data_IF_428269108608
#
_entry.id   IF_428269108608
#
_cell.length_a   1.000
_cell.length_b   1.000
_cell.length_c   1.000
_cell.angle_alpha   90.00
_cell.angle_beta   90.00
_cell.angle_gamma   90.00
#
_symmetry.space_group_name_H-M   'P 1'
#
loop_
_entity.id
_entity.type
_entity.pdbx_description
1 polymer ?
#
# COMPACT_ATOMS: atom_id res chain seq x y z
N UNK A 1 -4.18 -49.13 -24.24
CA UNK A 1 -4.43 -48.58 -22.54
C UNK A 1 -3.02 -48.09 -22.00
N UNK A 2 -2.08 -48.45 -22.60
CA UNK A 2 -0.81 -47.65 -21.83
C UNK A 2 -0.50 -47.00 -21.82
N UNK A 3 -0.94 -46.52 -23.38
CA UNK A 3 -0.37 -44.69 -23.77
C UNK A 3 -0.91 -43.72 -23.06
N UNK A 4 -2.50 -43.70 -22.69
CA UNK A 4 -3.46 -42.55 -22.57
C UNK A 4 -2.89 -42.23 -20.51
N UNK A 5 -2.15 -43.79 -20.01
CA UNK A 5 -1.61 -43.32 -18.64
C UNK A 5 -0.59 -42.11 -18.42
N UNK A 6 0.37 -42.26 -19.16
CA UNK A 6 1.30 -41.30 -19.16
C UNK A 6 0.86 -39.79 -19.37
N UNK A 7 -0.31 -40.01 -20.82
CA UNK A 7 -0.67 -38.11 -20.82
C UNK A 7 -1.05 -37.68 -19.66
N UNK A 8 -2.41 -38.72 -18.63
CA UNK A 8 -2.87 -38.09 -17.76
C UNK A 8 -1.79 -38.06 -16.37
N UNK A 9 -0.53 -38.73 -16.62
CA UNK A 9 0.12 -38.29 -15.32
C UNK A 9 0.67 -36.93 -15.55
N UNK A 10 1.49 -37.29 -17.07
CA UNK A 10 1.88 -35.49 -17.43
C UNK A 10 1.13 -34.38 -17.45
N UNK A 11 -0.47 -34.53 -17.34
CA UNK A 11 -1.53 -33.63 -17.22
C UNK A 11 -1.56 -33.14 -15.79
N UNK A 12 -1.18 -34.36 -14.88
CA UNK A 12 -1.51 -33.83 -13.44
C UNK A 12 -0.85 -33.37 -13.14
N UNK A 13 0.68 -33.73 -13.55
CA UNK A 13 1.63 -33.01 -12.79
C UNK A 13 1.91 -31.39 -13.16
N UNK A 14 1.65 -31.39 -14.56
CA UNK A 14 1.29 -30.07 -15.13
C UNK A 14 0.71 -28.96 -14.28
N UNK A 15 -0.45 -29.67 -13.83
CA UNK A 15 -2.07 -28.86 -12.94
C UNK A 15 -0.94 -28.91 -11.78
N UNK A 16 -0.50 -29.35 -11.22
CA UNK A 16 0.02 -29.03 -10.02
C UNK A 16 1.19 -28.47 -9.67
N UNK A 17 2.17 -28.30 -10.87
CA UNK A 17 3.36 -27.26 -10.82
C UNK A 17 3.06 -26.35 -11.11
N UNK A 18 1.40 -25.35 -11.76
CA UNK A 18 1.09 -24.59 -12.22
C UNK A 18 0.40 -23.92 -11.36
N UNK A 19 -0.46 -25.09 -9.99
CA UNK A 19 -0.90 -24.54 -9.06
C UNK A 19 0.01 -23.88 -7.70
N UNK A 20 0.96 -24.42 -7.94
CA UNK A 20 2.17 -23.92 -6.94
C UNK A 20 2.56 -22.95 -7.19
N UNK A 21 2.83 -22.73 -8.71
CA UNK A 21 3.34 -21.09 -9.15
C UNK A 21 2.48 -20.03 -9.08
N UNK A 22 1.13 -20.22 -8.92
CA UNK A 22 0.54 -19.54 -8.89
C UNK A 22 0.31 -18.70 -7.39
N UNK A 23 0.07 -19.86 -6.97
CA UNK A 23 -0.27 -19.83 -5.00
C UNK A 23 1.14 -19.28 -4.26
N UNK A 24 2.47 -19.41 -5.11
CA UNK A 24 3.77 -19.43 -4.14
C UNK A 24 4.49 -17.47 -5.16
N UNK A 25 3.92 -16.91 -6.15
CA UNK A 25 4.24 -16.00 -6.69
C UNK A 25 3.48 -14.44 -6.97
N UNK A 26 3.45 -13.60 -6.74
CA UNK A 26 2.75 -12.68 -7.21
C UNK A 26 3.19 -12.35 -8.40
N UNK A 27 4.80 -12.36 -9.34
CA UNK A 27 4.37 -11.61 -10.74
C UNK A 27 4.18 -13.02 -11.35
N UNK A 28 4.09 -13.75 -11.39
CA UNK A 28 3.47 -15.17 -11.80
C UNK A 28 2.18 -15.08 -12.32
N UNK A 29 1.50 -14.56 -11.03
CA UNK A 29 -0.25 -14.75 -11.14
C UNK A 29 -0.67 -13.46 -12.11
N UNK A 30 0.04 -12.42 -12.04
CA UNK A 30 0.09 -11.19 -12.70
C UNK A 30 0.16 -11.42 -14.34
N UNK A 31 1.46 -12.11 -14.21
CA UNK A 31 1.37 -12.53 -16.48
C UNK A 31 0.65 -12.91 -16.54
N UNK A 32 0.38 -14.54 -16.00
CA UNK A 32 -1.09 -15.27 -15.78
C UNK A 32 -2.15 -14.41 -16.84
N UNK A 33 -2.40 -13.89 -15.50
CA UNK A 33 -3.54 -12.91 -15.20
C UNK A 33 -3.68 -12.26 -17.25
N UNK A 34 -2.29 -11.34 -17.08
CA UNK A 34 -2.34 -10.88 -19.13
C UNK A 34 -2.63 -12.03 -20.12
N UNK A 35 -1.70 -12.36 -20.03
CA UNK A 35 -2.22 -13.73 -20.92
C UNK A 35 -3.59 -13.78 -21.37
N UNK A 36 -3.96 -13.97 -20.39
CA UNK A 36 -5.66 -14.22 -20.33
C UNK A 36 -6.73 -13.44 -20.88
N UNK A 37 -6.51 -12.01 -20.67
CA UNK A 37 -6.78 -10.62 -20.85
C UNK A 37 -6.65 -10.06 -21.98
N UNK A 38 -5.68 -11.02 -23.30
CA UNK A 38 -5.54 -10.34 -24.41
C UNK A 38 -6.55 -11.00 -25.84
N UNK A 39 -7.38 -11.95 -25.23
CA UNK A 39 -8.09 -12.81 -26.61
C UNK A 39 -9.84 -12.47 -26.78
N UNK A 40 -10.67 -11.65 -25.65
CA UNK A 40 -11.83 -11.26 -26.04
C UNK A 40 -12.25 -9.75 -25.78
N UNK A 41 -12.55 -9.30 -27.26
CA UNK A 41 -13.07 -7.76 -27.37
C UNK A 41 -13.87 -6.98 -26.85
N UNK A 42 -14.23 -7.43 -25.48
CA UNK A 42 -15.66 -6.65 -24.91
C UNK A 42 -15.00 -6.57 -22.89
N UNK A 43 -13.29 -6.46 -23.16
CA UNK A 43 -12.97 -6.18 -21.59
C UNK A 43 -12.58 -4.73 -21.50
N UNK A 44 -13.08 -3.63 -20.71
CA UNK A 44 -11.59 -2.76 -20.13
C UNK A 44 -10.56 -2.93 -19.78
N UNK A 45 -9.49 -3.23 -20.77
CA UNK A 45 -8.28 -3.41 -20.67
C UNK A 45 -7.74 -2.57 -18.98
N UNK A 46 -7.89 -2.73 -18.12
CA UNK A 46 -7.23 -2.27 -16.84
C UNK A 46 -5.79 -2.66 -16.95
N UNK A 47 -5.04 -1.94 -18.01
CA UNK A 47 -3.86 -1.94 -18.21
C UNK A 47 -3.07 -1.84 -16.37
N UNK A 48 -2.38 -2.90 -15.55
CA UNK A 48 -1.82 -2.56 -14.90
C UNK A 48 -0.28 -2.35 -15.67
N UNK A 49 -0.17 -1.07 -15.95
CA UNK A 49 1.14 -0.59 -15.70
C UNK A 49 1.85 -0.99 -14.62
N UNK A 50 2.81 -2.03 -15.08
CA UNK A 50 4.12 -2.31 -14.40
C UNK A 50 4.40 -1.04 -14.39
N UNK A 51 4.64 -0.50 -14.15
CA UNK A 51 5.19 1.52 -13.68
C UNK A 51 6.64 0.64 -13.16
N UNK A 52 7.85 0.75 -14.34
CA UNK A 52 8.59 0.35 -13.71
C UNK A 52 8.78 1.51 -12.40
N UNK A 53 9.76 0.79 -11.90
CA UNK A 53 10.03 1.12 -10.66
C UNK A 53 11.06 2.00 -10.55
N UNK A 54 9.98 3.49 -10.70
CA UNK A 54 11.08 4.85 -10.52
C UNK A 54 11.27 4.42 -8.93
N UNK A 55 12.37 4.77 -8.57
CA UNK A 55 12.90 5.15 -7.73
C UNK A 55 12.47 5.85 -6.78
N UNK A 56 10.99 5.99 -5.81
CA UNK A 56 10.60 6.80 -5.05
C UNK A 56 11.91 7.26 -4.12
N UNK A 57 12.18 8.51 -3.73
CA UNK A 57 12.95 9.13 -2.99
C UNK A 57 12.55 8.98 -1.45
N UNK A 58 12.91 7.89 -0.61
CA UNK A 58 12.67 7.34 0.52
C UNK A 58 13.61 8.57 1.55
N UNK A 59 13.39 9.26 2.11
CA UNK A 59 14.13 10.74 2.81
C UNK A 59 15.20 9.84 3.67
N UNK A 60 16.22 10.86 3.66
CA UNK A 60 17.83 10.72 4.41
C UNK A 60 17.03 10.46 6.23
N UNK A 61 17.26 9.09 6.86
CA UNK A 61 17.05 8.52 8.05
C UNK A 61 15.79 7.79 8.38
N UNK A 62 15.39 7.65 7.23
CA UNK A 62 14.20 6.74 7.16
C UNK A 62 14.75 5.26 7.18
N UNK A 63 13.91 4.46 8.44
CA UNK A 63 14.68 2.97 8.69
C UNK A 63 13.81 2.36 9.28
N UNK A 64 12.04 2.50 8.62
CA UNK A 64 10.70 1.88 8.59
C UNK A 64 11.27 1.19 7.24
N UNK A 65 10.20 -0.09 7.45
CA UNK A 65 9.77 -1.03 6.28
C UNK A 65 8.97 -0.98 5.55
N UNK A 66 8.29 0.83 5.77
CA UNK A 66 7.08 1.45 4.37
C UNK A 66 6.98 2.29 4.55
N UNK A 67 7.23 3.15 3.09
CA UNK A 67 6.89 4.40 2.74
C UNK A 67 6.11 4.84 1.96
N UNK A 68 5.62 5.51 1.82
CA UNK A 68 4.54 6.61 0.44
C UNK A 68 5.90 6.27 -0.42
N UNK A 69 5.07 5.94 -1.45
CA UNK A 69 5.91 6.42 -2.98
C UNK A 69 5.04 6.86 -4.13
N UNK A 70 4.24 7.65 -3.43
CA UNK A 70 3.23 9.47 -3.77
C UNK A 70 3.41 9.78 -2.42
N UNK A 71 3.81 11.34 -2.84
CA UNK A 71 3.78 12.79 -2.07
C UNK A 71 3.32 13.74 -3.04
N UNK A 72 2.33 14.27 -2.26
CA UNK A 72 2.10 15.68 -3.10
C UNK A 72 2.95 16.15 -3.44
N UNK A 73 3.40 16.64 -4.69
CA UNK A 73 4.49 17.91 -5.08
C UNK A 73 4.39 19.09 -4.23
N UNK A 74 3.28 19.84 -3.68
CA UNK A 74 3.46 20.65 -2.75
C UNK A 74 4.03 19.92 -1.51
N UNK A 75 3.85 19.16 -1.38
CA UNK A 75 5.00 18.68 0.36
C UNK A 75 6.27 18.55 0.14
N UNK A 76 7.36 18.94 0.78
CA UNK A 76 8.35 18.47 1.47
C UNK A 76 8.92 17.71 2.52
N UNK A 77 9.66 16.34 2.84
CA UNK A 77 9.98 16.37 4.32
C UNK A 77 10.44 17.58 4.63
N UNK A 78 10.22 17.53 6.29
CA UNK A 78 11.11 18.65 6.99
C UNK A 78 11.68 17.79 8.23
N UNK A 79 11.26 16.51 8.51
CA UNK A 79 12.26 15.70 9.17
C UNK A 79 11.45 14.43 9.00
N UNK A 80 12.48 13.70 10.06
CA UNK A 80 11.99 12.07 10.17
C UNK A 80 12.41 11.78 11.20
N UNK A 81 11.93 10.97 11.91
CA UNK A 81 12.04 10.68 13.79
C UNK A 81 11.78 8.99 13.84
N UNK A 82 12.90 8.97 14.97
CA UNK A 82 13.21 7.53 14.62
C UNK A 82 13.10 7.09 16.56
N UNK A 83 12.33 6.24 16.88
CA UNK A 83 11.69 6.61 18.44
C UNK A 83 12.39 4.93 18.73
N UNK A 84 13.57 4.53 19.24
CA UNK A 84 14.19 3.15 19.58
C UNK A 84 13.60 2.04 18.89
N UNK A 85 14.08 2.69 17.46
CA UNK A 85 13.44 1.58 16.29
C UNK A 85 12.01 0.44 16.36
N UNK A 86 10.98 1.57 17.14
CA UNK A 86 9.79 1.17 16.97
C UNK A 86 8.75 1.55 16.27
N UNK A 87 9.06 3.23 16.29
CA UNK A 87 8.03 3.84 15.98
C UNK A 87 9.23 4.93 14.87
N UNK A 88 8.46 5.50 13.84
CA UNK A 88 9.02 5.87 12.53
C UNK A 88 8.20 6.88 12.17
N UNK A 89 8.72 8.39 12.08
CA UNK A 89 7.61 9.24 11.36
C UNK A 89 8.35 10.42 10.99
N UNK A 90 7.86 10.73 9.78
CA UNK A 90 8.30 11.25 8.70
C UNK A 90 7.10 12.60 8.47
N UNK A 91 7.68 13.67 8.44
CA UNK A 91 6.87 15.18 9.06
C UNK A 91 6.78 15.55 7.52
N UNK A 92 5.87 15.59 6.57
CA UNK A 92 6.20 16.79 5.84
C UNK A 92 5.49 18.03 5.50
N UNK A 93 5.49 19.39 5.21
CA UNK A 93 4.95 20.22 5.42
C UNK A 93 4.85 20.98 3.80
N UNK A 94 3.32 21.58 3.60
CA UNK A 94 3.32 22.25 1.99
C UNK A 94 4.14 23.60 2.13
N UNK A 95 4.51 23.37 0.93
CA UNK A 95 5.78 24.68 0.77
C UNK A 95 5.01 25.91 0.56
N UNK A 96 3.73 25.91 -0.09
CA UNK A 96 2.99 27.00 -0.21
C UNK A 96 2.02 27.57 1.10
N UNK A 97 2.08 26.60 1.60
CA UNK A 97 1.15 26.66 3.40
C UNK A 97 2.23 26.53 4.08
N UNK A 98 2.77 27.29 4.60
CA UNK A 98 4.08 26.27 6.48
C UNK A 98 2.84 25.63 7.48
N UNK A 99 1.69 26.37 7.46
CA UNK A 99 0.86 25.59 8.53
C UNK A 99 -0.14 24.66 8.17
N UNK A 100 -0.02 23.85 6.77
CA UNK A 100 -0.24 22.47 6.63
C UNK A 100 0.82 21.27 6.71
N UNK A 101 0.37 20.49 7.32
CA UNK A 101 1.22 19.71 7.12
C UNK A 101 0.90 18.03 6.98
N UNK A 102 1.58 17.07 6.62
CA UNK A 102 1.89 15.72 5.92
C UNK A 102 2.33 15.09 7.29
N UNK A 103 1.80 13.89 7.65
CA UNK A 103 3.11 13.00 8.62
C UNK A 103 2.21 11.33 8.11
N UNK A 104 3.47 10.46 7.79
CA UNK A 104 3.44 9.76 7.72
C UNK A 104 4.07 8.74 8.80
N UNK A 105 3.36 7.56 9.46
CA UNK A 105 3.98 7.01 10.87
C UNK A 105 3.55 5.49 10.63
N UNK A 106 4.95 4.55 10.91
CA UNK A 106 5.01 3.39 10.77
C UNK A 106 5.35 2.65 12.46
N UNK A 107 4.39 2.18 13.01
CA UNK A 107 4.85 1.64 14.60
C UNK A 107 4.48 0.18 14.97
N UNK A 108 5.56 -0.66 15.94
CA UNK A 108 5.11 -2.11 15.76
C UNK A 108 4.04 -1.93 16.22
N UNK A 109 3.38 -3.33 16.00
CA UNK A 109 2.14 -3.74 16.35
C UNK A 109 1.94 -3.68 17.90
N UNK A 110 2.93 -3.86 18.93
CA UNK A 110 2.70 -3.59 20.05
C UNK A 110 2.28 -2.25 20.90
N UNK A 111 2.39 -1.18 20.11
CA UNK A 111 1.79 -0.15 19.95
C UNK A 111 0.36 0.58 19.86
N UNK A 112 -0.64 1.43 20.92
CA UNK A 112 -1.34 1.71 20.25
C UNK A 112 -1.17 3.26 19.82
N UNK A 113 -2.63 3.20 18.78
CA UNK A 113 -2.00 4.32 18.18
C UNK A 113 -3.70 4.68 18.85
N UNK A 114 -4.21 6.32 19.64
CA UNK A 114 -5.03 6.51 19.17
C UNK A 114 -5.92 7.80 18.23
N UNK A 115 -6.85 7.23 18.00
CA UNK A 115 -7.80 8.15 16.71
C UNK A 115 -8.91 9.36 17.31
N UNK A 116 -8.64 10.35 17.44
CA UNK A 116 -9.72 10.91 17.68
C UNK A 116 -10.79 11.38 16.77
N UNK A 117 -11.86 10.25 17.33
CA UNK A 117 -13.12 10.42 16.43
C UNK A 117 -14.19 11.37 17.03
N UNK A 118 -14.02 12.10 17.60
CA UNK A 118 -14.94 13.35 18.73
C UNK A 118 -15.20 14.16 17.26
N UNK A 119 -16.32 13.94 16.96
CA UNK A 119 -17.24 14.95 15.89
C UNK A 119 -16.54 14.63 14.54
N UNK A 120 -15.68 13.44 14.28
CA UNK A 120 -15.44 12.96 12.71
C UNK A 120 -16.29 12.33 12.27
N UNK A 121 -16.30 12.11 10.99
CA UNK A 121 -16.94 11.19 10.18
C UNK A 121 -15.89 9.88 10.09
N UNK A 122 -16.34 9.01 10.26
CA UNK A 122 -15.54 7.77 10.57
C UNK A 122 -16.15 6.38 9.54
N UNK A 123 -14.95 5.97 9.12
CA UNK A 123 -15.88 4.97 8.05
C UNK A 123 -14.59 3.89 8.08
N UNK A 124 -15.26 2.45 7.40
CA UNK A 124 -13.70 1.93 6.77
C UNK A 124 -13.78 1.89 5.70
N UNK A 125 -12.88 1.02 5.08
CA UNK A 125 -12.02 1.35 3.72
C UNK A 125 -11.08 -0.19 3.88
N UNK A 126 -10.68 -0.12 2.28
CA UNK A 126 -9.69 -0.91 2.43
C UNK A 126 -8.25 -0.47 1.47
N UNK A 127 -7.19 -1.05 1.95
CA UNK A 127 -5.66 -0.36 1.75
C UNK A 127 -5.12 -1.69 1.05
N UNK A 128 -5.03 -1.97 0.36
CA UNK A 128 -4.19 -3.11 -0.24
C UNK A 128 -5.15 -4.43 0.49
N UNK A 129 -6.34 -4.39 0.30
CA UNK A 129 -7.12 -5.67 1.21
C UNK A 129 -7.03 -5.54 2.14
N UNK A 130 -6.65 -4.89 2.81
CA UNK A 130 -6.01 -4.47 4.67
C UNK A 130 -7.59 -3.51 5.27
N UNK A 131 -8.40 -3.90 6.00
CA UNK A 131 -9.07 -2.92 6.57
C UNK A 131 -8.13 -2.12 7.00
N UNK A 132 -8.97 -1.00 6.59
CA UNK A 132 -8.36 0.60 7.12
C UNK A 132 -9.10 1.36 7.96
N UNK A 133 -9.32 2.05 8.47
CA UNK A 133 -9.80 3.24 9.77
C UNK A 133 -9.96 4.70 9.03
N UNK A 134 -10.16 5.20 8.07
CA UNK A 134 -10.27 6.69 8.01
C UNK A 134 -11.33 7.67 8.76
N UNK A 135 -10.66 8.76 9.32
CA UNK A 135 -10.94 9.42 9.83
C UNK A 135 -11.19 11.10 9.38
N UNK A 136 -12.15 11.81 9.12
CA UNK A 136 -12.24 13.12 8.64
C UNK A 136 -13.11 13.94 9.76
N UNK A 137 -11.96 15.05 10.03
CA UNK A 137 -12.37 16.20 10.96
C UNK A 137 -12.47 17.32 9.83
N UNK A 138 -12.63 18.38 10.21
CA UNK A 138 -12.67 20.07 9.43
C UNK A 138 -10.81 20.24 9.53
N UNK A 139 -10.43 20.03 10.78
CA UNK A 139 -8.99 20.24 11.22
C UNK A 139 -7.83 19.33 10.59
N UNK A 140 -8.58 17.67 10.44
CA UNK A 140 -7.39 16.59 10.30
C UNK A 140 -8.09 15.76 9.85
N UNK A 141 -7.36 15.21 8.29
CA UNK A 141 -7.79 13.80 7.83
C UNK A 141 -7.06 12.53 8.26
N UNK A 142 -7.20 11.45 8.89
CA UNK A 142 -6.63 10.48 9.36
C UNK A 142 -6.90 9.10 8.52
N UNK A 143 -6.40 8.27 8.45
CA UNK A 143 -6.27 6.68 7.97
C UNK A 143 -5.44 6.10 8.15
N UNK A 144 -5.49 4.94 8.88
CA UNK A 144 -5.11 3.88 9.79
C UNK A 144 -5.18 2.82 9.36
N UNK A 145 -4.06 1.62 8.94
CA UNK A 145 -4.37 0.28 8.87
C UNK A 145 -3.12 -0.33 9.25
N UNK A 146 -3.30 -1.98 9.40
CA UNK A 146 -1.94 -2.82 9.85
C UNK A 146 -1.83 -3.72 8.42
N UNK A 147 -0.10 -3.78 8.75
CA UNK A 147 0.37 -4.42 7.32
C UNK A 147 1.37 -5.24 8.03
N UNK A 148 1.53 -6.38 8.33
CA UNK A 148 3.03 -7.63 8.63
C UNK A 148 3.31 -7.05 9.74
N UNK A 149 2.39 -6.89 10.95
CA UNK A 149 2.76 -6.73 12.16
C UNK A 149 3.05 -5.22 12.58
N UNK A 150 2.46 -4.42 11.94
CA UNK A 150 2.95 -2.66 11.74
C UNK A 150 1.65 -2.28 11.87
N UNK A 151 1.34 -0.83 12.29
CA UNK A 151 0.65 -0.21 12.46
C UNK A 151 1.01 1.18 11.54
N UNK A 152 0.67 1.37 10.39
CA UNK A 152 0.70 2.46 9.37
C UNK A 152 -0.35 3.59 9.41
N UNK A 153 0.03 4.78 9.49
CA UNK A 153 -0.91 5.91 8.88
C UNK A 153 -0.46 6.69 8.49
N UNK A 154 -1.12 7.40 7.55
CA UNK A 154 -1.23 8.54 7.06
C UNK A 154 -2.28 9.98 7.91
N UNK A 155 -1.53 11.18 8.26
CA UNK A 155 -2.09 12.45 8.45
C UNK A 155 -1.93 13.44 8.08
N UNK A 156 -3.05 14.45 7.45
CA UNK A 156 -3.39 15.78 7.02
C UNK A 156 -3.73 16.97 7.65
N UNK A 157 -3.32 17.46 7.69
CA UNK A 157 -4.37 19.08 8.26
C UNK A 157 -5.24 19.17 7.28
N UNK A 158 -6.22 19.66 7.89
CA UNK A 158 -7.71 19.71 7.26
C UNK A 158 -8.49 18.57 6.38
N UNK A 159 -10.03 19.10 5.52
CA UNK A 159 -10.49 18.21 5.02
C UNK A 159 -10.30 17.62 3.86
N UNK A 160 -9.02 16.96 3.89
CA UNK A 160 -7.86 16.15 2.42
C UNK A 160 -8.37 14.89 2.21
N UNK A 161 -9.73 14.00 2.42
CA UNK A 161 -10.12 12.73 2.05
C UNK A 161 -9.06 12.32 0.77
N UNK A 162 -9.48 12.91 -0.48
CA UNK A 162 -9.12 12.26 -1.53
C UNK A 162 -7.73 11.59 -1.25
N UNK A 163 -6.79 13.05 -1.27
CA UNK A 163 -4.99 13.27 -1.25
C UNK A 163 -4.89 12.15 0.04
N UNK A 164 -5.21 12.49 1.28
CA UNK A 164 -4.71 11.12 2.25
C UNK A 164 -5.01 9.69 1.62
N UNK A 165 -6.08 9.77 1.22
CA UNK A 165 -6.29 8.20 0.53
C UNK A 165 -5.15 8.01 -0.54
N UNK A 166 -4.97 8.63 -1.64
CA UNK A 166 -4.11 8.20 -2.40
C UNK A 166 -2.81 8.55 -1.73
N UNK A 167 -2.08 9.01 -0.67
CA UNK A 167 -0.71 8.49 -0.23
C UNK A 167 -0.91 7.49 0.47
N UNK A 168 -1.97 6.98 1.54
CA UNK A 168 -2.22 5.95 2.36
C UNK A 168 -1.82 5.02 0.56
N UNK A 169 -2.65 4.84 -0.36
CA UNK A 169 -2.45 3.59 -1.21
C UNK A 169 -1.25 3.60 -2.30
N UNK A 170 -0.19 4.22 -1.59
CA UNK A 170 0.60 4.44 -2.13
C UNK A 170 2.14 4.04 -1.27
N UNK A 171 1.40 3.91 -0.36
CA UNK A 171 2.59 2.81 0.39
C UNK A 171 3.00 1.77 0.03
N UNK A 172 4.83 1.33 -0.35
CA UNK A 172 5.06 0.23 -0.19
C UNK A 172 6.01 -0.22 0.54
N UNK A 173 5.98 -1.39 0.87
CA UNK A 173 7.43 -2.19 1.38
C UNK A 173 8.79 -1.63 0.78
N UNK A 174 9.71 -1.26 1.76
CA UNK A 174 11.08 -0.85 0.96
C UNK A 174 12.32 -1.93 1.55
N UNK A 175 12.01 -2.44 2.41
CA UNK A 175 12.90 -3.40 3.07
C UNK A 175 12.10 -4.84 3.32
#
# INVERSE_FOLDING_TARGET
MKKYTGIMAALGILCIGLTTAFASSAPFRVRVFSMFKKDHGQYTAVKLQENEQKSFDVPNGWEGMYYPSYIPTEFEVESVENSFGREFAAYMRDRNNLDVRLIFEEMSENNEMNVDTENARVYHTEIYGRDAIVSIKEETSTVIWSENNRILSVMMDGDNEEQILKVAKSVKQIK
#
